data_IF_359105792739
#
_entry.id   IF_359105792739
#
_cell.length_a   1.000
_cell.length_b   1.000
_cell.length_c   1.000
_cell.angle_alpha   90.00
_cell.angle_beta   90.00
_cell.angle_gamma   90.00
#
_symmetry.space_group_name_H-M   'P 1'
#
loop_
_entity.id
_entity.type
_entity.pdbx_description
1 polymer ?
#
# COMPACT_ATOMS: atom_id res chain seq x y z
N UNK A 1 44.27 10.36 -11.77
CA UNK A 1 43.70 9.90 -11.40
C UNK A 1 42.65 9.13 -11.93
N UNK A 2 42.52 8.36 -11.61
CA UNK A 2 41.70 7.19 -12.28
C UNK A 2 40.09 7.21 -11.47
N UNK A 3 38.97 7.79 -12.08
CA UNK A 3 38.01 7.35 -11.42
C UNK A 3 37.41 5.97 -12.01
N UNK A 4 37.55 4.90 -10.96
CA UNK A 4 37.04 3.51 -11.65
C UNK A 4 35.72 3.30 -11.28
N UNK A 5 34.51 3.30 -11.53
CA UNK A 5 33.05 3.29 -11.08
C UNK A 5 33.09 1.51 -11.58
N UNK A 6 32.19 1.16 -10.10
CA UNK A 6 32.05 -0.37 -9.66
C UNK A 6 30.64 -0.18 -10.24
N UNK A 7 30.65 -1.01 -11.21
CA UNK A 7 29.07 -1.15 -10.96
C UNK A 7 28.91 -2.34 -10.05
N UNK A 8 27.99 -1.76 -9.03
CA UNK A 8 27.40 -2.35 -7.36
C UNK A 8 26.87 -3.39 -8.46
N UNK A 9 26.69 -4.63 -8.10
CA UNK A 9 25.89 -6.21 -7.67
C UNK A 9 25.20 -5.94 -6.85
N UNK A 10 23.83 -5.11 -7.13
CA UNK A 10 22.99 -5.46 -6.42
C UNK A 10 21.96 -6.54 -6.22
N UNK A 11 22.73 -7.51 -5.87
CA UNK A 11 22.30 -8.74 -5.66
C UNK A 11 21.72 -8.64 -4.08
N UNK A 12 20.21 -8.14 -4.63
CA UNK A 12 19.97 -8.37 -3.21
C UNK A 12 19.35 -9.88 -2.67
N UNK A 13 19.41 -9.61 -1.24
CA UNK A 13 19.18 -11.33 -0.61
C UNK A 13 17.67 -11.81 -0.88
N UNK A 14 17.54 -12.92 -1.12
CA UNK A 14 16.18 -13.43 -1.66
C UNK A 14 15.62 -14.77 -1.09
N UNK A 15 14.43 -14.52 -0.23
CA UNK A 15 13.81 -15.76 0.45
C UNK A 15 14.07 -16.76 -0.31
N UNK A 16 14.50 -18.15 -0.19
CA UNK A 16 14.12 -19.09 -0.96
C UNK A 16 12.81 -19.63 -0.97
N UNK A 17 12.37 -20.30 -1.71
CA UNK A 17 11.23 -22.04 -2.11
C UNK A 17 11.08 -22.51 -0.69
N UNK A 18 10.10 -22.33 -0.28
CA UNK A 18 10.25 -23.02 1.31
C UNK A 18 8.87 -23.12 1.79
N UNK A 19 8.77 -23.82 2.33
CA UNK A 19 7.39 -23.31 3.46
C UNK A 19 7.85 -22.62 4.74
N UNK A 20 7.08 -22.06 5.70
CA UNK A 20 7.22 -21.02 6.61
C UNK A 20 6.14 -20.89 7.45
N UNK A 21 6.50 -20.39 8.90
CA UNK A 21 5.68 -19.43 9.52
C UNK A 21 5.99 -18.07 9.22
N UNK A 22 4.67 -17.19 9.21
CA UNK A 22 4.66 -15.84 9.00
C UNK A 22 3.68 -15.04 9.72
N UNK A 23 4.23 -14.34 10.06
CA UNK A 23 3.41 -13.38 10.69
C UNK A 23 2.47 -11.77 9.52
N UNK A 24 1.30 -11.84 9.68
CA UNK A 24 0.70 -10.30 8.57
C UNK A 24 1.34 -8.84 9.57
N UNK A 25 1.94 -8.68 8.65
CA UNK A 25 2.23 -6.85 9.07
C UNK A 25 2.07 -5.87 8.86
N UNK A 26 1.32 -6.08 7.23
CA UNK A 26 1.22 -4.63 6.99
C UNK A 26 0.19 -4.97 5.60
N UNK A 27 -1.04 -4.27 5.98
CA UNK A 27 -2.15 -4.53 4.37
C UNK A 27 -2.35 -2.82 4.22
N UNK A 28 -2.24 -3.07 2.77
CA UNK A 28 -2.27 -1.38 1.80
C UNK A 28 -3.70 -1.78 1.10
N UNK A 29 -4.44 -0.71 0.91
CA UNK A 29 -5.64 -0.58 0.62
C UNK A 29 -5.07 0.27 -0.77
N UNK A 30 -4.80 -0.51 -1.98
CA UNK A 30 -4.21 -0.10 -3.36
C UNK A 30 -5.49 1.04 -3.83
N UNK A 31 -6.41 1.58 -3.85
CA UNK A 31 -7.56 1.50 -4.24
C UNK A 31 -7.46 1.00 -5.95
N UNK A 32 -8.51 1.70 -6.35
CA UNK A 32 -8.98 1.02 -7.60
C UNK A 32 -8.08 1.31 -8.80
N UNK A 33 -7.40 0.38 -9.48
CA UNK A 33 -6.45 0.20 -10.67
C UNK A 33 -6.65 -0.74 -11.74
N UNK A 34 -6.20 -0.69 -12.76
CA UNK A 34 -6.44 -0.91 -14.13
C UNK A 34 -6.14 -2.41 -14.01
N UNK A 35 -7.18 -3.42 -14.39
CA UNK A 35 -6.37 -4.46 -14.24
C UNK A 35 -6.70 -5.55 -16.05
N UNK A 36 -5.58 -5.24 -16.33
CA UNK A 36 -5.69 -5.87 -18.27
C UNK A 36 -5.38 -6.95 -18.16
N UNK A 37 -6.76 -7.72 -18.75
CA UNK A 37 -6.59 -9.63 -18.92
C UNK A 37 -7.04 -9.70 -20.38
N UNK A 38 -6.09 -10.17 -21.47
CA UNK A 38 -6.38 -10.96 -22.78
C UNK A 38 -6.90 -9.52 -23.50
N UNK A 39 -6.54 -8.28 -23.25
CA UNK A 39 -6.25 -7.04 -23.83
C UNK A 39 -7.89 -6.25 -23.94
N UNK A 40 -8.30 -6.90 -22.52
CA UNK A 40 -9.67 -6.18 -22.35
C UNK A 40 -9.17 -5.65 -20.83
N UNK A 41 -9.02 -4.10 -20.68
CA UNK A 41 -8.78 -3.15 -19.09
C UNK A 41 -10.60 -3.28 -18.49
N UNK A 42 -10.13 -4.03 -17.05
CA UNK A 42 -11.09 -3.48 -16.59
C UNK A 42 -10.88 -2.86 -15.07
N UNK A 43 -11.52 -2.25 -14.41
CA UNK A 43 -11.30 -1.74 -13.07
C UNK A 43 -11.76 -2.38 -11.70
N UNK A 44 -10.29 -2.37 -10.62
CA UNK A 44 -10.57 -3.68 -9.96
C UNK A 44 -9.59 -2.87 -8.62
N UNK A 45 -10.82 -2.83 -7.45
CA UNK A 45 -10.18 -2.86 -6.36
C UNK A 45 -9.10 -3.78 -5.98
N UNK A 46 -7.76 -3.15 -5.20
CA UNK A 46 -6.64 -3.90 -5.00
C UNK A 46 -6.32 -3.58 -3.74
N UNK A 47 -6.01 -4.60 -2.95
CA UNK A 47 -5.06 -4.65 -1.48
C UNK A 47 -3.71 -5.75 -1.73
N UNK A 48 -2.92 -5.39 -0.71
CA UNK A 48 -1.86 -5.93 -0.73
C UNK A 48 -1.32 -6.27 0.76
N UNK A 49 -1.39 -7.57 0.79
CA UNK A 49 -1.28 -8.16 2.10
C UNK A 49 0.44 -8.57 2.08
N UNK A 50 1.15 -7.69 3.33
CA UNK A 50 2.61 -8.48 3.38
C UNK A 50 2.75 -9.02 4.95
N UNK A 51 3.62 -9.96 4.78
CA UNK A 51 4.31 -10.82 5.73
C UNK A 51 5.50 -11.12 6.10
N UNK A 52 5.80 -11.11 7.29
CA UNK A 52 7.55 -11.64 7.83
C UNK A 52 7.57 -12.75 8.06
N UNK A 53 8.50 -13.67 7.47
CA UNK A 53 8.80 -14.83 7.89
C UNK A 53 9.13 -14.99 9.28
N UNK A 54 8.89 -15.83 10.14
CA UNK A 54 9.26 -16.10 11.46
C UNK A 54 9.84 -17.39 11.89
N UNK A 55 9.68 -18.08 10.45
CA UNK A 55 10.32 -19.64 10.91
C UNK A 55 10.30 -19.90 9.81
N UNK A 56 11.21 -21.06 9.41
CA UNK A 56 11.28 -22.02 7.98
C UNK A 56 10.89 -23.38 8.82
N UNK A 57 10.07 -24.04 7.95
CA UNK A 57 9.28 -25.57 8.28
C UNK A 57 10.09 -26.52 7.54
N UNK A 58 10.57 -26.00 6.55
CA UNK A 58 11.40 -27.06 5.54
C UNK A 58 12.63 -27.23 6.30
N UNK A 59 13.14 -28.57 6.45
CA UNK A 59 14.13 -28.92 7.16
C UNK A 59 15.33 -28.35 6.11
N UNK A 60 15.57 -28.22 4.82
CA UNK A 60 16.44 -27.61 3.86
C UNK A 60 16.96 -26.20 4.13
N UNK A 61 15.49 -25.91 4.73
CA UNK A 61 15.69 -23.95 4.08
C UNK A 61 15.83 -23.74 5.68
N UNK A 62 16.74 -22.64 6.26
CA UNK A 62 16.92 -22.12 7.43
C UNK A 62 16.73 -20.31 7.24
N UNK A 63 16.56 -20.21 6.21
CA UNK A 63 17.04 -18.57 5.98
C UNK A 63 15.59 -18.22 6.35
N UNK A 64 15.63 -17.40 7.54
CA UNK A 64 14.58 -16.18 8.09
C UNK A 64 14.69 -15.01 8.61
N UNK A 65 15.65 -14.51 8.48
CA UNK A 65 16.66 -13.15 8.34
C UNK A 65 17.56 -13.27 6.99
N UNK A 66 17.54 -11.98 6.55
CA UNK A 66 18.48 -11.62 5.81
C UNK A 66 20.46 -11.74 6.34
N UNK A 67 21.31 -11.21 5.82
CA UNK A 67 22.65 -11.07 6.67
C UNK A 67 22.56 -10.18 7.28
N UNK A 68 22.07 -9.42 6.91
CA UNK A 68 22.01 -7.64 8.16
C UNK A 68 21.29 -8.06 9.44
N UNK A 69 20.50 -9.21 9.51
CA UNK A 69 19.62 -9.61 10.56
C UNK A 69 18.34 -9.07 10.64
N UNK A 70 17.63 -8.15 9.78
CA UNK A 70 16.08 -8.12 9.00
C UNK A 70 15.39 -9.20 8.61
N UNK A 71 14.08 -9.64 9.27
CA UNK A 71 13.65 -10.64 8.90
C UNK A 71 12.95 -10.37 7.12
N UNK A 72 12.74 -11.36 6.66
CA UNK A 72 12.27 -11.23 5.30
C UNK A 72 10.56 -11.17 5.08
N UNK A 73 10.85 -10.22 4.21
CA UNK A 73 8.88 -9.85 3.89
C UNK A 73 8.73 -10.39 2.62
N UNK A 74 7.42 -11.19 2.34
CA UNK A 74 6.99 -11.36 0.88
C UNK A 74 5.99 -11.25 1.16
N UNK A 75 5.03 -10.50 0.04
CA UNK A 75 3.73 -10.21 0.05
C UNK A 75 3.23 -10.87 -1.38
N UNK A 76 1.98 -10.21 -1.17
CA UNK A 76 0.51 -10.84 -2.30
C UNK A 76 -0.82 -9.54 -2.64
N UNK A 77 -0.51 -9.58 -3.67
CA UNK A 77 -1.41 -8.79 -4.45
C UNK A 77 -2.68 -9.38 -4.66
N UNK A 78 -3.89 -9.13 -3.87
CA UNK A 78 -5.30 -9.35 -4.31
C UNK A 78 -6.11 -8.50 -5.50
N UNK A 79 -7.41 -8.80 -5.93
CA UNK A 79 -8.25 -8.09 -6.10
C UNK A 79 -9.01 -8.60 -4.77
N UNK A 80 -9.37 -7.12 -4.10
CA UNK A 80 -10.48 -7.03 -3.25
C UNK A 80 -11.60 -7.08 -3.00
N UNK A 81 -12.26 -8.92 -2.82
CA UNK A 81 -13.40 -9.62 -3.96
C UNK A 81 -13.35 -10.87 -2.77
N UNK A 82 -14.84 -10.61 -1.65
CA UNK A 82 -15.06 -12.10 -1.63
C UNK A 82 -16.24 -12.69 -1.75
N UNK A 83 -15.80 -13.05 -3.36
CA UNK A 83 -16.79 -13.91 -4.12
C UNK A 83 -15.86 -14.80 -3.95
N UNK A 84 -16.91 -16.20 -3.83
CA UNK A 84 -16.63 -17.88 -3.60
C UNK A 84 -15.40 -17.93 -4.43
N UNK A 85 -15.27 -17.41 -5.57
CA UNK A 85 -14.12 -17.72 -6.92
C UNK A 85 -13.08 -17.29 -6.27
N UNK A 86 -12.66 -16.01 -5.64
CA UNK A 86 -11.93 -15.00 -5.71
C UNK A 86 -10.73 -15.63 -4.61
N UNK A 87 -9.45 -14.98 -4.88
CA UNK A 87 -8.31 -15.54 -4.65
C UNK A 87 -8.33 -15.54 -3.18
N UNK A 88 -8.48 -13.80 -2.54
CA UNK A 88 -8.41 -13.16 -1.49
C UNK A 88 -9.26 -14.33 -0.72
N UNK A 89 -10.62 -14.58 -1.10
CA UNK A 89 -11.02 -15.32 -0.15
C UNK A 89 -10.89 -16.83 -0.04
N UNK A 90 -10.85 -17.63 -0.91
CA UNK A 90 -9.54 -18.78 -0.93
C UNK A 90 -8.68 -18.87 0.15
N UNK A 91 -7.61 -17.65 0.27
CA UNK A 91 -6.37 -17.91 0.79
C UNK A 91 -7.06 -17.54 1.72
N UNK A 92 -8.05 -16.44 2.45
CA UNK A 92 -8.66 -16.45 3.94
C UNK A 92 -8.70 -17.39 4.75
N UNK A 93 -9.65 -18.35 3.48
CA UNK A 93 -10.71 -19.02 4.46
C UNK A 93 -8.91 -20.31 4.76
N UNK A 94 -8.57 -20.81 3.82
CA UNK A 94 -7.51 -21.52 4.13
C UNK A 94 -6.68 -20.95 5.34
N UNK A 95 -6.12 -20.29 5.30
CA UNK A 95 -5.38 -19.53 6.50
C UNK A 95 -6.43 -19.47 7.86
N UNK A 96 -7.48 -19.45 8.00
CA UNK A 96 -8.60 -19.99 8.85
C UNK A 96 -8.48 -21.44 9.02
N UNK A 97 -8.15 -22.29 8.55
CA UNK A 97 -8.75 -23.53 8.49
C UNK A 97 -10.30 -23.93 8.05
N UNK A 98 -10.90 -23.10 7.93
CA UNK A 98 -12.82 -23.10 7.92
C UNK A 98 -12.95 -21.90 6.76
N UNK A 99 -14.55 -22.23 6.05
CA UNK A 99 -14.89 -21.93 5.62
C UNK A 99 -15.77 -20.19 5.79
N UNK A 100 -16.19 -19.13 5.49
CA UNK A 100 -16.35 -18.12 6.32
C UNK A 100 -18.45 -18.18 5.85
N UNK A 101 -19.00 -18.17 6.88
CA UNK A 101 -20.46 -18.09 7.33
C UNK A 101 -20.81 -16.79 6.31
N UNK A 102 -22.13 -16.41 5.90
CA UNK A 102 -22.50 -15.29 5.23
C UNK A 102 -22.53 -14.13 6.29
N UNK A 103 -22.57 -14.22 7.52
CA UNK A 103 -22.74 -13.29 8.52
C UNK A 103 -21.16 -13.09 8.84
N UNK A 104 -20.33 -14.06 8.13
CA UNK A 104 -19.16 -13.34 9.03
C UNK A 104 -18.06 -13.02 7.93
N UNK A 105 -19.00 -12.99 6.53
CA UNK A 105 -18.50 -11.99 5.27
C UNK A 105 -18.91 -10.71 4.77
N UNK A 106 -20.12 -10.48 6.03
CA UNK A 106 -21.25 -9.47 5.63
C UNK A 106 -20.52 -8.46 7.15
N UNK A 107 -19.18 -8.93 7.63
CA UNK A 107 -18.50 -7.91 8.69
C UNK A 107 -17.33 -8.39 9.14
N UNK A 108 -16.65 -8.98 7.67
CA UNK A 108 -15.27 -9.39 7.43
C UNK A 108 -14.59 -7.69 7.64
N UNK A 109 -13.43 -7.65 8.69
CA UNK A 109 -12.79 -6.79 8.36
C UNK A 109 -11.05 -7.39 8.06
N UNK A 110 -10.98 -7.13 7.08
CA UNK A 110 -8.94 -7.82 6.68
C UNK A 110 -8.40 -7.44 8.12
N UNK A 111 -8.51 -6.26 8.54
CA UNK A 111 -7.21 -5.85 9.70
C UNK A 111 -7.55 -6.30 10.80
N UNK A 112 -8.20 -7.39 11.01
CA UNK A 112 -8.13 -8.63 12.00
C UNK A 112 -7.84 -9.97 11.73
N UNK A 113 -6.77 -10.02 10.26
CA UNK A 113 -6.02 -10.87 10.64
C UNK A 113 -4.29 -9.94 10.42
N UNK A 114 -4.59 -9.04 10.62
CA UNK A 114 -2.91 -8.12 11.15
C UNK A 114 -1.97 -8.85 12.55
N UNK A 115 -1.01 -8.80 12.37
CA UNK A 115 -0.79 -9.67 13.67
C UNK A 115 -0.62 -11.05 13.55
N UNK A 116 -1.47 -11.85 13.10
CA UNK A 116 -2.21 -13.27 12.73
C UNK A 116 -0.86 -13.90 11.84
N UNK A 117 -0.46 -15.06 12.43
CA UNK A 117 0.28 -16.47 12.09
C UNK A 117 -0.28 -16.87 11.12
N UNK A 118 0.12 -17.63 10.43
CA UNK A 118 0.37 -18.17 9.18
C UNK A 118 1.29 -19.12 8.54
N UNK A 119 0.66 -20.02 7.73
CA UNK A 119 1.73 -21.21 7.18
C UNK A 119 1.93 -20.60 5.59
N UNK A 120 2.89 -20.23 5.23
CA UNK A 120 3.35 -20.08 3.47
C UNK A 120 3.77 -20.97 2.78
N UNK A 121 3.23 -21.72 1.35
CA UNK A 121 4.18 -21.86 0.84
C UNK A 121 5.14 -20.33 -0.20
N UNK A 122 5.89 -20.64 -0.59
CA UNK A 122 7.05 -19.91 -1.37
C UNK A 122 7.58 -20.75 -2.23
N UNK A 123 7.19 -20.19 -3.51
CA UNK A 123 7.63 -20.35 -4.91
C UNK A 123 8.85 -19.35 -5.65
N UNK A 124 9.29 -19.57 -5.91
CA UNK A 124 10.19 -18.51 -7.09
C UNK A 124 9.37 -18.31 -7.83
N UNK A 125 9.31 -16.82 -8.95
CA UNK A 125 8.60 -16.53 -10.40
C UNK A 125 9.50 -16.72 -11.22
N UNK A 126 8.67 -17.26 -12.57
CA UNK A 126 9.70 -17.70 -13.51
C UNK A 126 10.29 -16.53 -14.18
N UNK A 127 10.82 -16.61 -15.38
CA UNK A 127 11.62 -15.43 -16.35
C UNK A 127 10.20 -15.08 -17.02
N UNK A 128 10.47 -13.36 -17.24
CA UNK A 128 9.50 -12.79 -18.61
C UNK A 128 9.52 -13.50 -19.55
N UNK A 129 8.73 -12.93 -20.28
CA UNK A 129 8.66 -13.68 -21.75
C UNK A 129 10.08 -13.19 -22.07
N UNK A 130 10.77 -12.33 -22.32
CA UNK A 130 11.77 -11.70 -22.70
C UNK A 130 13.05 -11.97 -22.52
N UNK A 131 12.98 -13.41 -21.37
CA UNK A 131 14.00 -14.30 -20.86
C UNK A 131 14.15 -13.18 -19.87
N UNK A 132 14.24 -12.18 -19.35
CA UNK A 132 14.69 -11.67 -18.11
C UNK A 132 14.09 -11.69 -16.91
N UNK A 133 14.50 -11.17 -15.67
CA UNK A 133 14.03 -11.47 -14.23
C UNK A 133 13.71 -12.81 -13.70
N UNK A 134 13.15 -12.97 -12.92
CA UNK A 134 12.51 -14.15 -12.45
C UNK A 134 13.20 -14.83 -11.11
N UNK A 135 13.19 -15.84 -10.41
CA UNK A 135 14.00 -16.03 -8.99
C UNK A 135 13.03 -15.25 -7.76
N UNK A 136 12.38 -14.51 -8.04
CA UNK A 136 11.96 -13.37 -6.97
C UNK A 136 10.76 -14.47 -6.31
N UNK A 137 10.90 -14.38 -4.65
CA UNK A 137 9.46 -15.18 -4.15
C UNK A 137 8.73 -14.24 -4.55
N UNK A 138 7.47 -15.52 -4.40
CA UNK A 138 5.95 -15.21 -4.46
C UNK A 138 5.14 -16.42 -3.67
N UNK A 139 4.17 -15.91 -3.05
CA UNK A 139 3.11 -17.15 -1.99
C UNK A 139 2.78 -17.90 -3.12
N UNK A 140 2.77 -18.73 -3.01
CA UNK A 140 1.79 -19.63 -3.70
C UNK A 140 0.63 -20.55 -3.08
N UNK A 141 0.98 -20.70 -1.75
CA UNK A 141 -0.52 -21.02 -0.63
C UNK A 141 0.07 -20.49 0.18
N UNK A 142 -1.33 -19.70 1.00
CA UNK A 142 -1.68 -19.33 2.67
C UNK A 142 -2.61 -20.73 3.38
N UNK A 143 -2.34 -21.08 4.32
CA UNK A 143 -2.91 -22.11 5.37
C UNK A 143 -2.66 -22.10 6.57
N UNK A 144 -3.53 -22.57 7.44
CA UNK A 144 -3.91 -22.64 8.95
C UNK A 144 -2.61 -23.15 9.21
N UNK A 145 -1.98 -22.57 10.61
CA UNK A 145 -0.44 -22.45 10.93
C UNK A 145 -0.65 -23.73 11.43
N UNK A 146 0.73 -24.55 12.20
CA UNK A 146 0.49 -25.83 12.85
C UNK A 146 -0.19 -25.61 14.09
N UNK A 147 -1.01 -26.69 14.36
CA UNK A 147 -1.68 -26.74 15.82
C UNK A 147 -0.57 -26.39 16.76
N UNK A 148 -0.95 -25.27 17.58
CA UNK A 148 -0.04 -25.19 18.69
C UNK A 148 1.21 -23.80 18.35
N UNK A 149 1.17 -23.28 17.16
CA UNK A 149 1.89 -22.53 16.71
C UNK A 149 1.71 -21.31 17.38
N UNK A 150 2.50 -20.59 18.22
CA UNK A 150 1.98 -19.08 19.51
C UNK A 150 1.92 -18.47 18.45
N UNK A 151 1.24 -16.83 18.07
CA UNK A 151 1.32 -15.80 17.60
C UNK A 151 2.97 -14.92 17.68
N UNK A 152 3.48 -15.13 16.68
CA UNK A 152 5.03 -14.60 16.95
C UNK A 152 4.77 -13.00 16.74
N UNK A 153 5.04 -12.23 17.43
CA UNK A 153 5.30 -10.67 16.89
C UNK A 153 6.48 -10.55 15.79
N UNK A 154 5.95 -9.22 14.88
CA UNK A 154 6.99 -8.78 14.03
C UNK A 154 7.86 -7.74 14.43
N UNK A 155 9.55 -8.08 14.06
CA UNK A 155 10.30 -7.26 14.43
C UNK A 155 9.74 -6.01 13.67
N UNK A 156 9.17 -5.70 12.27
CA UNK A 156 8.39 -4.75 11.34
C UNK A 156 7.22 -4.36 12.56
N UNK A 157 6.83 -2.83 11.92
CA UNK A 157 5.47 -2.20 12.57
C UNK A 157 4.22 -2.30 12.30
N UNK A 158 3.30 -3.13 12.81
CA UNK A 158 1.88 -3.37 11.81
C UNK A 158 0.97 -2.15 11.51
N UNK A 159 1.23 -2.46 10.25
CA UNK A 159 0.75 -1.28 9.09
C UNK A 159 -0.58 -1.38 8.34
N UNK A 160 -1.83 -0.70 8.52
CA UNK A 160 -3.00 -0.98 8.02
C UNK A 160 -3.32 0.80 6.90
N UNK A 161 -3.00 0.42 5.92
CA UNK A 161 -3.25 1.70 4.94
C UNK A 161 -4.93 1.70 4.37
N UNK A 162 -5.27 2.65 5.19
CA UNK A 162 -6.96 2.77 4.44
C UNK A 162 -7.16 3.86 3.18
N UNK A 163 -7.09 4.06 2.30
CA UNK A 163 -7.45 4.82 0.99
C UNK A 163 -8.30 5.40 1.44
N UNK A 164 -9.46 5.46 1.86
CA UNK A 164 -10.84 6.14 2.10
C UNK A 164 -10.39 6.82 2.72
N UNK A 165 -10.08 6.72 4.33
CA UNK A 165 -9.38 7.68 5.76
C UNK A 165 -8.33 8.77 4.64
N UNK A 166 -7.58 8.14 4.08
CA UNK A 166 -6.57 9.12 3.79
C UNK A 166 -7.16 9.82 2.39
N UNK A 167 -7.87 9.47 1.77
CA UNK A 167 -8.25 10.32 0.69
C UNK A 167 -9.53 11.73 1.12
N UNK A 168 -9.55 11.60 2.21
CA UNK A 168 -10.70 12.04 3.24
C UNK A 168 -9.55 13.63 3.72
N UNK A 169 -8.21 13.83 3.81
CA UNK A 169 -7.35 14.74 3.92
C UNK A 169 -7.61 15.48 2.55
N UNK A 170 -7.69 14.97 0.97
CA UNK A 170 -7.84 15.93 0.08
C UNK A 170 -8.89 16.27 -0.76
N UNK A 171 -10.34 15.34 0.12
CA UNK A 171 -11.41 15.78 -0.21
C UNK A 171 -12.57 16.71 0.96
N UNK A 172 -11.54 17.08 1.59
CA UNK A 172 -12.30 18.68 2.51
C UNK A 172 -12.83 18.52 3.51
N UNK A 173 -12.60 16.61 4.03
CA UNK A 173 -13.21 16.63 5.17
C UNK A 173 -12.17 15.71 5.82
N UNK A 174 -10.84 16.85 5.94
CA UNK A 174 -9.75 16.53 6.85
C UNK A 174 -10.26 16.44 8.48
N UNK A 175 -9.41 15.39 9.22
CA UNK A 175 -10.04 15.44 10.22
C UNK A 175 -8.25 14.78 11.26
N UNK A 176 -8.54 14.28 12.12
CA UNK A 176 -7.71 13.57 13.26
C UNK A 176 -7.03 11.94 12.39
N UNK A 177 -7.94 11.50 11.98
CA UNK A 177 -7.67 10.11 11.69
C UNK A 177 -6.92 10.00 9.66
N UNK A 178 -7.35 11.31 9.22
CA UNK A 178 -7.27 11.40 8.00
C UNK A 178 -5.53 11.55 8.04
N UNK A 179 -5.57 12.73 8.80
CA UNK A 179 -4.26 13.09 9.24
C UNK A 179 -2.81 11.54 10.23
N UNK A 180 -3.41 11.06 10.64
CA UNK A 180 -2.85 10.10 11.10
C UNK A 180 -2.57 8.92 9.78
N UNK A 181 -3.34 8.72 9.44
CA UNK A 181 -3.22 7.90 7.77
C UNK A 181 -2.55 8.57 6.25
N UNK A 182 -2.25 9.88 7.03
CA UNK A 182 -1.17 10.41 6.02
C UNK A 182 0.83 9.85 6.91
N UNK A 183 0.32 10.00 8.04
CA UNK A 183 1.60 9.34 8.74
C UNK A 183 2.09 8.04 8.30
N UNK A 184 0.64 7.38 8.54
CA UNK A 184 0.66 6.15 7.55
C UNK A 184 1.14 5.69 6.57
N UNK A 185 0.63 6.66 5.74
CA UNK A 185 1.26 6.53 4.27
C UNK A 185 2.59 6.84 3.81
N UNK A 186 3.46 7.40 4.75
CA UNK A 186 4.95 7.80 4.81
C UNK A 186 5.79 6.35 5.20
N UNK A 187 4.96 5.56 6.26
CA UNK A 187 5.80 4.15 6.44
C UNK A 187 5.57 2.82 5.18
N UNK A 188 4.57 3.56 3.99
CA UNK A 188 4.47 2.21 3.35
C UNK A 188 5.79 2.71 2.25
N UNK A 189 6.04 1.15 1.83
CA UNK A 189 7.21 1.13 0.92
C UNK A 189 6.44 1.90 -0.58
N UNK A 190 7.40 3.10 -1.36
CA UNK A 190 7.43 3.60 -2.21
C UNK A 190 7.05 3.27 -3.04
N UNK A 191 6.99 1.44 -3.67
CA UNK A 191 6.68 0.77 -4.84
C UNK A 191 4.89 1.02 -4.56
N UNK A 192 4.81 0.76 -3.22
CA UNK A 192 3.22 0.50 -2.91
C UNK A 192 2.60 2.01 -2.80
N UNK A 193 3.73 2.74 -2.41
CA UNK A 193 2.61 4.35 -2.57
C UNK A 193 2.97 4.81 -4.26
N UNK A 194 3.83 4.46 -4.90
CA UNK A 194 2.97 4.31 -6.52
C UNK A 194 1.76 3.92 -6.43
N UNK A 195 1.84 2.90 -6.29
CA UNK A 195 0.02 2.06 -6.50
C UNK A 195 -0.79 3.03 -6.39
N UNK A 196 -1.14 3.03 -4.69
CA UNK A 196 -2.03 4.22 -4.73
C UNK A 196 -1.89 5.48 -4.97
N UNK A 197 -1.09 6.04 -5.11
CA UNK A 197 -0.94 7.76 -6.59
C UNK A 197 -1.53 7.24 -7.78
N UNK A 198 -1.28 6.06 -8.12
CA UNK A 198 -2.13 5.55 -9.69
C UNK A 198 -3.26 4.98 -9.02
N UNK A 199 -3.77 4.85 -8.47
CA UNK A 199 -4.99 5.20 -7.89
C UNK A 199 -6.41 6.04 -8.65
N UNK A 200 -8.12 5.21 -8.97
CA UNK A 200 -8.86 6.25 -9.32
C UNK A 200 -9.22 7.20 -8.34
N UNK A 201 -9.31 6.55 -6.90
CA UNK A 201 -9.58 6.93 -5.40
C UNK A 201 -8.35 8.70 -5.31
N UNK A 202 -7.80 7.98 -5.51
CA UNK A 202 -6.01 9.51 -5.18
C UNK A 202 -6.68 10.13 -5.81
N UNK A 203 -6.29 9.90 -7.35
CA UNK A 203 -6.03 10.60 -8.40
C UNK A 203 -7.69 12.14 -8.70
N UNK A 204 -8.75 11.11 -8.14
CA UNK A 204 -10.10 12.07 -7.85
C UNK A 204 -10.20 13.12 -6.64
N UNK A 205 -9.65 12.49 -5.48
CA UNK A 205 -9.68 13.38 -4.53
C UNK A 205 -8.37 14.77 -4.86
N UNK A 206 -7.14 14.59 -5.06
CA UNK A 206 -5.78 15.21 -5.40
C UNK A 206 -6.55 16.62 -6.85
N UNK A 207 -7.21 15.64 -7.98
CA UNK A 207 -7.86 17.09 -8.46
C UNK A 207 -9.20 18.18 -8.10
N UNK A 208 -9.67 17.22 -6.97
CA UNK A 208 -10.99 17.91 -5.76
C UNK A 208 -10.37 18.86 -5.54
N UNK A 209 -9.40 18.19 -4.14
CA UNK A 209 -8.53 19.69 -3.75
C UNK A 209 -7.84 20.28 -4.12
N UNK A 210 -7.44 20.11 -5.63
CA UNK A 210 -6.79 21.60 -6.27
C UNK A 210 -8.25 22.25 -6.87
N UNK A 211 -9.19 21.94 -7.13
CA UNK A 211 -9.62 22.87 -7.57
C UNK A 211 -10.41 23.38 -6.51
N UNK A 212 -10.90 22.86 -5.03
CA UNK A 212 -10.99 23.61 -4.17
C UNK A 212 -10.05 24.95 -3.67
N UNK A 213 -8.59 24.61 -4.22
CA UNK A 213 -7.67 25.51 -3.31
C UNK A 213 -7.68 26.93 -4.69
N UNK A 214 -8.23 26.83 -5.79
CA UNK A 214 -8.22 27.38 -6.69
C UNK A 214 -9.90 28.19 -6.53
N UNK A 215 -10.68 27.63 -5.95
CA UNK A 215 -11.46 28.79 -6.03
C UNK A 215 -11.65 29.27 -4.68
N UNK A 216 -10.67 29.00 -3.70
CA UNK A 216 -10.25 29.98 -2.52
C UNK A 216 -9.78 31.27 -2.75
N UNK A 217 -8.66 30.83 -3.57
CA UNK A 217 -8.21 31.87 -4.37
C UNK A 217 -8.72 33.31 -4.95
N UNK A 218 -9.55 32.42 -5.49
CA UNK A 218 -11.03 33.58 -6.71
C UNK A 218 -12.27 34.11 -5.78
N UNK A 219 -11.74 34.79 -4.28
CA UNK A 219 -12.44 35.18 -3.51
C UNK A 219 -12.35 36.68 -4.18
N UNK A 220 -13.24 38.11 -4.45
CA UNK A 220 -12.91 38.80 -5.13
C UNK A 220 -11.97 39.74 -4.57
N UNK A 221 -11.17 40.09 -5.16
CA UNK A 221 -10.38 41.90 -4.99
C UNK A 221 -11.32 42.72 -4.92
N UNK A 222 -12.02 43.19 -4.10
CA UNK A 222 -12.88 44.02 -3.85
C UNK A 222 -11.93 45.25 -3.89
N UNK A 223 -11.93 45.58 -4.79
CA UNK A 223 -11.89 47.16 -5.76
C UNK A 223 -10.78 47.86 -4.76
N UNK A 224 -9.70 48.10 -4.99
CA UNK A 224 -9.07 49.25 -4.55
C UNK A 224 -9.00 50.21 -5.18
N UNK A 225 -10.22 50.71 -6.01
CA UNK A 225 -10.67 51.49 -6.70
C UNK A 225 -11.10 52.79 -6.33
N UNK A 226 -11.61 52.31 -5.14
CA UNK A 226 -12.65 53.99 -4.55
C UNK A 226 -11.68 54.47 -3.07
N UNK A 227 -10.67 54.31 -3.30
CA UNK A 227 -9.45 55.40 -2.23
C UNK A 227 -8.74 56.31 -3.42
N UNK A 228 -8.70 56.77 -4.80
CA UNK A 228 -7.83 57.41 -5.46
C UNK A 228 -9.35 58.80 -5.74
N UNK A 229 -10.27 58.78 -5.38
CA UNK A 229 -10.55 59.92 -5.65
C UNK A 229 -11.00 60.97 -4.49
N UNK A 230 -10.55 61.36 -3.94
CA UNK A 230 -10.45 62.60 -2.82
C UNK A 230 -9.41 63.17 -2.17
N UNK A 231 -8.38 64.24 -3.38
CA UNK A 231 -7.33 64.96 -3.24
C UNK A 231 -7.36 66.18 -4.26
N UNK A 232 -8.44 66.61 -5.30
CA UNK A 232 -8.15 68.01 -5.58
C UNK A 232 -8.30 69.29 -4.33
N UNK A 233 -7.09 69.72 -4.27
CA UNK A 233 -7.42 70.83 -3.83
C UNK A 233 -5.90 71.62 -3.85
N UNK A 234 -5.51 72.42 -5.13
CA UNK A 234 -4.92 73.74 -4.68
C UNK A 234 -3.56 73.78 -3.41
N UNK A 235 -2.67 74.02 -3.87
CA UNK A 235 -2.23 75.76 -3.97
C UNK A 235 -0.27 75.52 -5.09
N UNK A 236 -0.90 76.83 -5.45
CA UNK A 236 0.28 77.71 -5.73
C UNK A 236 0.81 78.39 -5.18
N UNK A 237 2.43 77.85 -5.99
CA UNK A 237 3.62 78.59 -5.12
C UNK A 237 3.88 79.63 -6.17
N UNK A 238 4.48 81.07 -5.85
CA UNK A 238 5.12 82.01 -6.36
C UNK A 238 6.47 82.10 -6.27
N UNK A 239 6.90 81.73 -7.34
CA UNK A 239 8.34 82.50 -7.04
C UNK A 239 9.19 81.29 -7.31
#
# INVERSE_FOLDING_TARGET
MSLTLKQGDNDFEKLEKGIYHATCFRMVDLGTQDNTYKGETNKKMKVQIDFEITEALDPDTNQVTMADGRPFGVGREYTASLFESANLRKDLESWRGKSFTQEELDSLELTDFLGCTVKIEVGLTGPRPDGSGGGNPKIIRLSEPRNGTEQVATVNPQVAFDMSVYCDEFNGNSNANSKAMCDVFDDVPAYLQKKVEESYEYRAAVEKGARASTVEVEAPAESLADLASSSDDDDKLPF
#
